data_IF_399777888000
#
_entry.id   IF_399777888000
#
_cell.length_a   1.000
_cell.length_b   1.000
_cell.length_c   1.000
_cell.angle_alpha   90.00
_cell.angle_beta   90.00
_cell.angle_gamma   90.00
#
_symmetry.space_group_name_H-M   'P 1'
#
loop_
_entity.id
_entity.type
_entity.pdbx_description
1 polymer ?
#
# COMPACT_ATOMS: atom_id res chain seq x y z
N UNK A 1 -5.73 -19.73 0.62
CA UNK A 1 -6.87 -18.44 0.78
C UNK A 1 -6.88 -17.74 -0.13
N UNK A 2 -8.03 -17.12 -0.19
CA UNK A 2 -8.13 -15.83 -1.84
C UNK A 2 -7.08 -14.81 -1.23
N UNK A 3 -6.10 -14.95 -2.32
CA UNK A 3 -5.16 -13.42 -1.91
C UNK A 3 -5.86 -12.15 -1.93
N UNK A 4 -6.91 -11.87 -3.11
CA UNK A 4 -7.36 -10.68 -3.53
C UNK A 4 -8.22 -10.36 -2.02
N UNK A 5 -8.14 -10.72 -1.26
CA UNK A 5 -8.89 -10.10 0.33
C UNK A 5 -7.40 -9.53 1.08
N UNK A 6 -6.69 -9.96 1.07
CA UNK A 6 -4.93 -9.92 1.68
C UNK A 6 -4.41 -8.94 1.08
N UNK A 7 -4.64 -8.53 0.10
CA UNK A 7 -4.04 -7.33 -0.43
C UNK A 7 -4.89 -6.30 -0.69
N UNK A 8 -6.15 -6.31 -0.22
CA UNK A 8 -6.97 -5.46 -0.36
C UNK A 8 -7.23 -5.02 0.78
N UNK A 9 -6.95 -6.02 1.79
CA UNK A 9 -6.63 -5.10 3.36
C UNK A 9 -5.49 -4.69 3.52
N UNK A 10 -3.93 -4.91 2.63
CA UNK A 10 -3.41 -4.39 3.22
C UNK A 10 -3.50 -2.53 2.42
N UNK A 11 -4.14 -2.59 1.62
CA UNK A 11 -4.02 -1.02 0.70
C UNK A 11 -4.98 -0.32 1.53
N UNK A 12 -6.04 -0.92 2.08
CA UNK A 12 -7.31 -0.27 3.43
C UNK A 12 -6.10 -0.16 4.66
N UNK A 13 -5.16 -0.72 4.98
CA UNK A 13 -4.43 -0.44 6.44
C UNK A 13 -3.39 0.56 6.17
N UNK A 14 -3.17 0.59 4.65
CA UNK A 14 -2.08 2.14 4.65
C UNK A 14 -2.66 2.90 4.66
N UNK A 15 -4.30 3.04 3.56
CA UNK A 15 -4.60 4.05 3.56
C UNK A 15 -5.05 4.65 4.62
N UNK A 16 -5.60 3.86 5.85
CA UNK A 16 -6.27 4.12 7.17
C UNK A 16 -4.86 4.33 8.00
N UNK A 17 -3.59 4.21 8.14
CA UNK A 17 -2.52 4.59 8.57
C UNK A 17 -2.04 6.09 7.60
N UNK A 18 -2.25 6.36 6.73
CA UNK A 18 -1.79 7.67 6.15
C UNK A 18 -2.77 8.22 6.27
N UNK A 19 -3.47 8.14 6.77
CA UNK A 19 -4.99 8.99 6.29
C UNK A 19 -5.00 10.10 7.97
N UNK A 20 -4.73 8.59 8.76
CA UNK A 20 -4.52 9.14 10.17
C UNK A 20 -3.42 9.88 10.78
N UNK A 21 -1.80 9.72 9.94
CA UNK A 21 -1.06 10.67 9.87
C UNK A 21 -1.04 12.02 9.48
N UNK A 22 -2.16 11.98 8.26
CA UNK A 22 -2.49 13.13 8.04
C UNK A 22 -2.88 14.68 8.80
N UNK A 23 -4.17 13.90 9.91
CA UNK A 23 -5.24 13.95 10.62
C UNK A 23 -4.19 14.53 11.88
N UNK A 24 -3.49 13.70 12.48
CA UNK A 24 -2.43 14.16 13.37
C UNK A 24 -1.40 15.05 12.86
N UNK A 25 -0.97 15.12 11.57
CA UNK A 25 0.13 16.14 11.70
C UNK A 25 -1.06 17.77 10.93
N UNK A 26 -2.53 17.95 11.48
CA UNK A 26 -2.68 18.48 10.90
C UNK A 26 -2.37 20.16 11.14
N UNK A 27 -1.62 20.58 12.19
CA UNK A 27 -0.50 22.18 12.72
C UNK A 27 0.42 22.24 11.22
N UNK A 28 0.77 20.72 10.72
CA UNK A 28 1.88 21.41 9.57
C UNK A 28 1.32 20.94 8.16
N UNK A 29 0.33 21.98 7.21
CA UNK A 29 -0.26 21.57 6.71
C UNK A 29 0.30 20.81 5.02
N UNK A 30 1.86 21.30 4.96
CA UNK A 30 2.54 20.68 4.17
C UNK A 30 2.61 19.35 4.27
N UNK A 31 3.08 19.01 5.50
CA UNK A 31 2.97 17.42 6.11
C UNK A 31 1.62 16.52 5.99
N UNK A 32 0.84 17.25 6.00
CA UNK A 32 -0.65 16.88 6.29
C UNK A 32 -0.97 16.40 4.96
N UNK A 33 -1.14 17.17 4.13
CA UNK A 33 -1.05 17.12 2.90
C UNK A 33 -0.23 15.85 1.93
N UNK A 34 1.00 15.88 2.20
CA UNK A 34 1.45 14.80 1.50
C UNK A 34 1.10 13.42 2.23
N UNK A 35 0.55 12.99 3.08
CA UNK A 35 0.44 12.10 3.75
C UNK A 35 -1.36 11.86 3.45
N UNK A 36 -1.92 12.63 3.44
CA UNK A 36 -3.39 12.25 2.72
C UNK A 36 -3.32 11.87 0.85
N UNK A 37 -1.92 12.76 0.42
CA UNK A 37 -1.96 12.01 -0.80
C UNK A 37 -1.40 10.48 -1.11
N UNK A 38 -0.74 10.05 -0.07
CA UNK A 38 -0.22 8.94 -0.16
C UNK A 38 -1.68 8.16 0.72
N UNK A 39 -2.25 8.61 1.46
CA UNK A 39 -3.32 7.82 1.33
C UNK A 39 -4.39 7.88 0.53
N UNK A 40 -4.44 8.22 -0.68
CA UNK A 40 -5.23 8.56 -1.46
C UNK A 40 -5.24 7.57 -2.80
N UNK A 41 -3.81 7.70 -2.54
CA UNK A 41 -3.14 6.57 -3.89
C UNK A 41 -3.61 5.27 -3.39
N UNK A 42 -3.08 4.62 -2.03
CA UNK A 42 -3.60 3.11 -1.67
C UNK A 42 -5.14 3.06 -1.80
N UNK A 43 -6.31 3.81 -1.42
CA UNK A 43 -7.45 4.08 -1.78
C UNK A 43 -8.01 3.76 -3.06
N UNK A 44 -7.33 4.20 -4.11
CA UNK A 44 -7.36 4.26 -5.71
C UNK A 44 -6.84 2.84 -5.91
N UNK A 45 -5.76 2.40 -5.24
CA UNK A 45 -5.47 0.92 -5.53
C UNK A 45 -6.36 0.16 -5.10
N UNK A 46 -7.37 -0.01 -3.89
CA UNK A 46 -7.76 -0.73 -3.30
C UNK A 46 -8.62 -0.80 -4.28
N UNK A 47 -9.57 0.39 -4.47
CA UNK A 47 -10.80 0.51 -6.00
C UNK A 47 -10.46 -0.02 -6.75
N UNK A 48 -9.47 0.21 -7.71
CA UNK A 48 -8.79 -1.09 -8.62
C UNK A 48 -8.78 -2.26 -8.29
N UNK A 49 -8.11 -3.02 -7.31
CA UNK A 49 -8.32 -4.27 -7.08
C UNK A 49 -9.99 -4.60 -6.88
N UNK A 50 -10.46 -3.80 -6.13
CA UNK A 50 -11.75 -4.54 -5.66
C UNK A 50 -12.87 -4.55 -6.76
N UNK A 51 -12.40 -3.87 -7.77
CA UNK A 51 -13.09 -3.79 -9.56
C UNK A 51 -12.39 -4.71 -10.56
N UNK A 52 -11.69 -5.70 -9.96
CA UNK A 52 -10.13 -6.28 -10.74
C UNK A 52 -9.96 -5.56 -12.42
N UNK A 53 -9.45 -4.35 -11.86
CA UNK A 53 -8.66 -3.76 -12.98
C UNK A 53 -7.45 -3.93 -13.13
N UNK A 54 -7.19 -4.68 -13.90
CA UNK A 54 -5.50 -5.12 -14.45
C UNK A 54 -4.51 -4.05 -14.68
N UNK A 55 -4.84 -3.00 -14.84
CA UNK A 55 -4.11 -1.65 -14.86
C UNK A 55 -3.78 -1.14 -13.86
N UNK A 56 -4.59 -1.24 -12.86
CA UNK A 56 -4.54 -0.61 -11.25
C UNK A 56 -3.43 -1.54 -10.27
N UNK A 57 -3.51 -3.24 -10.73
CA UNK A 57 -2.82 -4.13 -10.20
C UNK A 57 -1.43 -3.75 -10.56
N UNK A 58 -0.92 -3.44 -12.34
CA UNK A 58 0.26 -2.92 -12.16
C UNK A 58 1.06 -1.68 -11.54
N UNK A 59 -0.06 -0.80 -11.46
CA UNK A 59 0.30 0.38 -10.44
C UNK A 59 0.53 -0.35 -9.21
N UNK A 60 -0.32 -0.70 -9.25
CA UNK A 60 -0.02 -1.54 -7.70
C UNK A 60 1.17 -1.87 -7.00
N UNK A 61 1.75 -2.48 -8.12
CA UNK A 61 2.53 -3.07 -7.84
C UNK A 61 4.03 -1.97 -7.57
N UNK A 62 3.87 -1.21 -8.71
CA UNK A 62 5.11 0.11 -8.37
C UNK A 62 4.94 0.69 -7.40
N UNK A 63 3.85 0.79 -6.57
CA UNK A 63 3.63 1.57 -5.55
C UNK A 63 4.33 1.02 -4.16
N UNK A 64 3.93 -0.39 -4.19
CA UNK A 64 4.14 -1.05 -3.34
C UNK A 64 5.70 -0.87 -3.41
N UNK A 65 6.42 -1.59 -4.27
CA UNK A 65 7.90 -1.45 -3.99
C UNK A 65 8.17 -0.22 -4.24
N UNK A 66 7.71 1.22 -4.15
CA UNK A 66 8.53 2.44 -3.49
C UNK A 66 8.14 2.49 -2.02
N UNK A 67 7.09 1.69 -2.06
CA UNK A 67 6.68 1.68 -0.21
C UNK A 67 7.73 0.98 0.41
N UNK A 68 8.43 0.02 -0.22
CA UNK A 68 9.19 -0.94 0.69
C UNK A 68 10.67 -0.09 0.32
N UNK A 69 11.08 0.37 -0.80
CA UNK A 69 12.24 1.70 -0.98
C UNK A 69 12.12 2.39 0.13
N UNK A 70 11.15 2.95 0.42
CA UNK A 70 10.81 4.19 1.68
C UNK A 70 11.06 3.57 2.80
N UNK A 71 10.45 2.56 2.96
CA UNK A 71 10.33 2.05 4.45
C UNK A 71 11.80 1.55 4.91
N UNK A 72 12.98 0.92 4.12
CA UNK A 72 13.91 0.27 3.90
C UNK A 72 15.02 1.62 4.51
N UNK A 73 15.10 2.82 3.40
CA UNK A 73 15.14 4.31 3.69
C UNK A 73 15.02 4.82 5.01
N UNK A 74 14.19 4.70 5.43
CA UNK A 74 13.44 5.32 6.72
C UNK A 74 14.27 4.27 7.70
N UNK A 75 13.90 3.16 7.84
CA UNK A 75 14.41 1.66 8.61
C UNK A 75 16.06 2.35 8.56
N UNK A 76 17.02 2.70 7.50
CA UNK A 76 18.36 3.05 7.74
C UNK A 76 18.18 4.42 8.42
N UNK A 77 17.64 5.78 8.45
CA UNK A 77 18.15 6.83 8.67
C UNK A 77 17.38 6.83 10.11
N UNK A 78 16.64 6.09 10.74
CA UNK A 78 15.77 5.86 12.04
C UNK A 78 15.30 4.91 12.22
N UNK A 79 15.93 4.36 12.69
CA UNK A 79 15.45 2.36 13.33
C UNK A 79 14.16 2.89 14.47
N UNK A 80 13.02 2.75 13.62
CA UNK A 80 11.87 2.93 14.53
C UNK A 80 10.90 1.27 14.22
N UNK A 81 10.18 0.73 15.23
CA UNK A 81 9.51 -0.47 15.09
C UNK A 81 8.32 -0.17 13.86
N UNK A 82 8.07 1.21 13.84
CA UNK A 82 6.59 1.81 13.11
C UNK A 82 7.27 1.28 11.43
N UNK A 83 8.76 2.32 11.20
CA UNK A 83 9.14 1.47 9.58
C UNK A 83 9.16 0.17 9.30
N UNK A 84 10.08 -0.59 10.30
CA UNK A 84 10.47 -1.75 9.93
C UNK A 84 8.99 -2.57 9.94
N UNK A 85 8.07 -2.72 10.59
CA UNK A 85 6.91 -3.00 10.32
C UNK A 85 6.27 -2.64 9.11
N UNK A 86 6.49 -1.84 8.37
CA UNK A 86 5.64 -0.76 7.43
C UNK A 86 6.88 -1.52 6.42
N UNK A 87 7.71 -1.66 6.46
CA UNK A 87 9.07 -2.58 5.40
C UNK A 87 8.58 -3.69 5.02
N UNK A 88 8.39 -4.84 5.81
CA UNK A 88 7.77 -5.89 6.04
C UNK A 88 6.65 -6.49 5.65
N UNK A 89 5.34 -5.00 6.15
CA UNK A 89 3.99 -5.22 5.53
C UNK A 89 4.47 -5.29 3.52
N UNK A 90 5.09 -4.02 3.23
CA UNK A 90 5.52 -3.94 1.70
C UNK A 90 6.14 -4.96 1.05
N UNK A 91 6.56 -5.30 1.67
CA UNK A 91 7.84 -7.11 1.05
C UNK A 91 6.65 -8.15 1.62
N UNK A 92 5.77 -8.57 1.89
CA UNK A 92 5.12 -9.22 2.01
C UNK A 92 4.12 -9.02 0.87
N UNK A 93 3.45 -7.72 1.32
CA UNK A 93 2.27 -7.29 0.00
C UNK A 93 3.04 -7.21 -1.31
N UNK A 94 4.21 -7.23 -2.15
CA UNK A 94 4.91 -7.23 -3.15
C UNK A 94 4.88 -8.40 -3.47
N UNK A 95 5.65 -9.76 -2.74
CA UNK A 95 5.19 -11.21 -2.90
C UNK A 95 3.88 -11.29 -3.63
N UNK A 96 3.03 -10.89 -2.61
CA UNK A 96 1.34 -11.62 -2.97
C UNK A 96 1.33 -10.85 -4.27
N UNK A 97 0.63 -9.60 -4.53
CA UNK A 97 0.58 -8.39 -5.63
C UNK A 97 0.92 -9.15 -6.80
N UNK A 98 2.71 -9.91 -6.88
CA UNK A 98 3.19 -9.77 -8.32
C UNK A 98 3.02 -11.98 -8.29
N UNK A 99 2.39 -12.54 -7.78
CA UNK A 99 2.13 -13.74 -7.52
C UNK A 99 1.19 -14.15 -8.80
N UNK A 100 1.62 -15.02 -9.17
CA UNK A 100 0.55 -15.79 -10.97
C UNK A 100 -0.75 -16.01 -10.11
N UNK A 101 -0.73 -16.41 -8.74
CA UNK A 101 -2.01 -16.68 -8.12
C UNK A 101 -3.19 -15.87 -7.58
N UNK A 102 -2.59 -14.60 -7.60
CA UNK A 102 -3.15 -13.40 -7.41
C UNK A 102 -3.33 -12.71 -8.72
N UNK A 103 -2.49 -12.90 -9.54
CA UNK A 103 -2.97 -12.48 -11.31
C UNK A 103 -4.42 -12.96 -11.53
N UNK A 104 -4.29 -14.35 -11.66
CA UNK A 104 -5.08 -14.81 -11.75
C UNK A 104 -6.54 -14.71 -11.16
N UNK A 105 -6.16 -14.54 -9.65
CA UNK A 105 -7.60 -14.11 -9.16
C UNK A 105 -8.36 -12.71 -10.08
N UNK A 106 -8.00 -12.00 -10.45
CA UNK A 106 -7.93 -10.47 -10.84
C UNK A 106 -8.72 -10.96 -12.01
N UNK A 107 -7.83 -11.72 -13.44
CA UNK A 107 -8.07 -11.78 -14.87
C UNK A 107 -9.19 -12.90 -14.47
N UNK A 108 -9.87 -13.59 -13.84
CA UNK A 108 -10.64 -14.38 -13.69
C UNK A 108 -12.08 -14.66 -12.55
N UNK A 109 -11.66 -13.21 -12.15
CA UNK A 109 -13.08 -12.67 -11.24
C UNK A 109 -14.27 -12.25 -12.17
N UNK A 110 -14.76 -13.28 -12.32
CA UNK A 110 -16.79 -12.95 -12.99
C UNK A 110 -17.27 -12.83 -11.67
#
# INVERSE_FOLDING_TARGET
MRLKPVVSLFFFLMGIYFAGMGVLSSSERSTALGFFIIALIHFLILLGILLSREIVVQIGTYITLLDLIFGILWVLVSFEPASASLTFLAAICLVLITSDEFKNEIKFAY
#
